data_IF_016298763286
#
_entry.id   IF_016298763286
#
_cell.length_a   1.000
_cell.length_b   1.000
_cell.length_c   1.000
_cell.angle_alpha   90.00
_cell.angle_beta   90.00
_cell.angle_gamma   90.00
#
_symmetry.space_group_name_H-M   'P 1'
#
loop_
_entity.id
_entity.type
_entity.pdbx_description
1 polymer ?
#
# COMPACT_ATOMS: atom_id res chain seq x y z
N UNK A 1 30.30 -9.73 4.47
CA UNK A 1 31.50 -8.73 4.89
C UNK A 1 30.34 -7.70 5.48
N UNK A 2 30.94 -7.49 6.38
CA UNK A 2 30.29 -6.88 8.17
C UNK A 2 29.60 -5.76 7.86
N UNK A 3 28.27 -5.48 7.80
CA UNK A 3 27.87 -5.05 8.27
C UNK A 3 27.70 -4.06 9.26
N UNK A 4 28.70 -3.07 9.76
CA UNK A 4 28.62 -2.44 10.71
C UNK A 4 27.28 -1.76 11.28
N UNK A 5 26.76 -2.62 12.27
CA UNK A 5 25.15 -2.39 13.10
C UNK A 5 25.23 -0.38 12.84
N UNK A 6 24.37 -0.49 12.31
CA UNK A 6 23.70 1.03 12.13
C UNK A 6 23.47 1.26 13.38
N UNK A 7 24.54 2.42 13.68
CA UNK A 7 24.90 2.91 14.88
C UNK A 7 23.34 4.04 15.64
N UNK A 8 22.55 4.14 14.60
CA UNK A 8 21.34 4.74 15.03
C UNK A 8 20.53 3.61 15.59
N UNK A 9 20.50 1.94 15.21
CA UNK A 9 19.55 1.29 15.16
C UNK A 9 20.34 0.62 16.86
N UNK A 10 21.57 0.48 16.92
CA UNK A 10 22.38 0.02 18.03
C UNK A 10 21.94 0.75 19.18
N UNK A 11 21.98 2.28 18.94
CA UNK A 11 21.14 3.32 20.08
C UNK A 11 19.46 3.21 20.62
N UNK A 12 18.89 3.04 19.71
CA UNK A 12 17.64 2.69 19.92
C UNK A 12 17.27 1.58 20.65
N UNK A 13 17.80 0.39 20.06
CA UNK A 13 17.57 -0.89 20.66
C UNK A 13 16.04 -1.26 20.41
N UNK A 14 15.53 -0.98 19.49
CA UNK A 14 14.23 -1.37 19.39
C UNK A 14 13.51 -2.79 19.84
N UNK A 15 12.42 -3.23 20.77
CA UNK A 15 12.92 -4.14 21.51
C UNK A 15 12.16 -5.72 20.59
N UNK A 16 11.18 -5.08 18.63
CA UNK A 16 10.86 -5.62 17.54
C UNK A 16 11.37 -4.74 16.42
N UNK A 17 11.39 -5.24 15.40
CA UNK A 17 11.40 -4.57 14.29
C UNK A 17 10.30 -3.47 14.07
N UNK A 18 10.05 -2.57 13.66
CA UNK A 18 8.94 -1.83 12.93
C UNK A 18 8.31 -2.23 12.23
N UNK A 19 6.99 -2.44 12.38
CA UNK A 19 5.97 -2.88 11.94
C UNK A 19 5.16 -2.23 10.49
N UNK A 20 5.98 -1.93 9.66
CA UNK A 20 5.25 -0.90 7.88
C UNK A 20 4.02 -1.80 7.44
N UNK A 21 2.93 -0.88 7.48
CA UNK A 21 2.00 -1.85 6.17
C UNK A 21 1.61 -0.24 5.11
N UNK A 22 1.79 -1.10 4.36
CA UNK A 22 1.15 -0.53 2.61
C UNK A 22 0.40 -0.66 2.06
N UNK A 23 -0.87 0.57 1.86
CA UNK A 23 -2.08 0.92 1.81
C UNK A 23 -1.50 1.08 -0.07
N UNK A 24 -2.15 0.30 -1.35
CA UNK A 24 -1.82 0.81 -2.40
C UNK A 24 -0.20 0.87 -2.95
N UNK A 25 0.57 -0.80 -2.89
CA UNK A 25 2.07 -0.93 -2.88
C UNK A 25 2.42 -1.04 -4.13
N UNK A 26 1.46 -0.50 -5.79
CA UNK A 26 1.75 -0.68 -6.91
C UNK A 26 3.37 -0.17 -7.13
N UNK A 27 4.46 -0.94 -7.43
CA UNK A 27 5.83 -0.56 -7.25
C UNK A 27 6.17 0.41 -8.92
N UNK A 28 5.67 1.73 -9.06
CA UNK A 28 5.30 2.33 -10.08
C UNK A 28 6.37 4.00 -9.58
N UNK A 29 6.49 4.13 -8.26
CA UNK A 29 6.67 6.03 -8.30
C UNK A 29 7.62 5.75 -7.16
N UNK A 30 9.22 5.50 -7.90
CA UNK A 30 10.16 5.69 -7.01
C UNK A 30 10.38 4.39 -6.17
N UNK A 31 11.35 4.77 -4.90
CA UNK A 31 11.45 3.78 -3.74
C UNK A 31 10.40 4.19 -2.54
N UNK A 32 9.84 3.65 -2.37
CA UNK A 32 8.85 3.62 -1.00
C UNK A 32 9.17 4.02 -0.11
N UNK A 33 8.99 5.47 1.16
CA UNK A 33 9.74 5.95 2.53
C UNK A 33 10.25 4.95 2.99
N UNK A 34 9.75 3.96 3.27
CA UNK A 34 10.63 2.87 3.97
C UNK A 34 11.59 2.11 3.61
N UNK A 35 11.65 2.00 2.44
CA UNK A 35 12.68 1.09 1.68
C UNK A 35 14.16 0.92 2.50
N UNK A 36 14.45 2.22 2.76
CA UNK A 36 15.89 2.16 3.39
C UNK A 36 15.83 0.92 5.02
N UNK A 37 14.64 1.07 5.90
CA UNK A 37 14.42 0.20 6.89
C UNK A 37 14.13 -0.88 5.99
N UNK A 38 13.28 -1.65 5.42
CA UNK A 38 13.78 -2.90 4.76
C UNK A 38 15.66 -3.63 4.50
N UNK A 39 15.46 -2.06 3.91
CA UNK A 39 17.05 -2.62 3.21
C UNK A 39 18.09 -2.98 4.29
N UNK A 40 17.69 -2.63 5.10
CA UNK A 40 18.98 -2.53 6.41
C UNK A 40 17.93 -4.04 7.77
N UNK A 41 17.25 -4.20 7.35
CA UNK A 41 16.65 -5.44 7.85
C UNK A 41 16.15 -4.75 9.37
N UNK A 42 15.42 -3.35 9.26
CA UNK A 42 15.11 -2.53 10.56
C UNK A 42 13.47 -2.90 10.11
N UNK A 43 12.76 -3.22 9.68
CA UNK A 43 11.49 -3.33 9.37
C UNK A 43 10.75 -4.38 8.73
N UNK A 44 9.58 -4.75 9.07
CA UNK A 44 8.40 -5.87 8.70
C UNK A 44 7.60 -5.16 7.66
N UNK A 45 7.20 -5.75 6.28
CA UNK A 45 5.91 -5.00 5.88
C UNK A 45 5.23 -5.80 5.38
N UNK A 46 3.56 -5.39 5.88
CA UNK A 46 2.36 -5.81 5.42
C UNK A 46 1.92 -5.00 4.19
N UNK A 47 2.02 -5.46 2.62
CA UNK A 47 1.71 -4.66 1.78
C UNK A 47 0.37 -5.09 0.89
N UNK A 48 -0.64 -4.11 0.36
CA UNK A 48 -1.44 -4.26 -0.27
C UNK A 48 -1.89 -3.76 -1.91
N UNK A 49 -1.85 -5.00 -2.56
CA UNK A 49 -1.76 -4.45 -4.16
C UNK A 49 -3.12 -5.59 -4.86
N UNK A 50 -4.54 -5.40 -5.45
CA UNK A 50 -5.51 -5.56 -5.78
C UNK A 50 -4.80 -5.46 -7.81
N UNK A 51 -3.72 -5.22 -8.25
CA UNK A 51 -3.68 -5.67 -9.33
C UNK A 51 -2.80 -6.58 -9.62
N UNK A 52 -3.06 -7.77 -10.62
CA UNK A 52 -2.26 -8.75 -10.45
C UNK A 52 -0.83 -8.93 -10.57
N UNK A 53 -0.71 -8.25 -11.91
CA UNK A 53 0.19 -8.04 -12.42
C UNK A 53 1.29 -7.15 -11.59
N UNK A 54 1.05 -6.21 -10.88
CA UNK A 54 1.52 -5.32 -9.47
C UNK A 54 2.41 -6.19 -8.58
N UNK A 55 1.29 -6.95 -8.37
CA UNK A 55 1.17 -8.09 -6.62
C UNK A 55 2.49 -9.01 -7.54
N UNK A 56 2.67 -9.50 -8.43
CA UNK A 56 3.59 -10.39 -9.28
C UNK A 56 4.92 -10.17 -8.97
N UNK A 57 5.00 -8.34 -9.21
CA UNK A 57 6.20 -7.88 -9.65
C UNK A 57 7.06 -7.90 -8.18
N UNK A 58 6.06 -7.44 -7.06
CA UNK A 58 6.36 -7.44 -5.71
C UNK A 58 6.53 -8.53 -5.18
N UNK A 59 5.97 -10.07 -4.96
CA UNK A 59 6.39 -11.08 -4.78
C UNK A 59 7.27 -11.32 -5.35
N UNK A 60 7.58 -11.47 -6.56
CA UNK A 60 8.94 -12.01 -7.26
C UNK A 60 10.14 -10.93 -6.62
N UNK A 61 10.13 -9.97 -6.23
CA UNK A 61 11.63 -9.27 -5.81
C UNK A 61 11.51 -8.96 -4.24
N UNK A 62 10.75 -9.54 -3.37
CA UNK A 62 10.24 -9.25 -1.65
C UNK A 62 11.34 -9.94 -1.16
N UNK A 63 11.94 -9.60 -0.09
CA UNK A 63 12.57 -10.29 1.33
C UNK A 63 11.78 -11.24 1.49
N UNK A 64 12.19 -11.76 2.73
CA UNK A 64 11.27 -12.81 4.03
C UNK A 64 11.03 -11.57 4.96
N UNK A 65 10.94 -10.65 4.95
CA UNK A 65 10.63 -9.38 5.83
C UNK A 65 9.59 -8.85 5.37
N UNK A 66 8.54 -9.34 3.72
CA UNK A 66 8.06 -8.48 3.15
C UNK A 66 6.92 -9.65 2.73
N UNK A 67 5.33 -9.53 3.42
CA UNK A 67 4.29 -9.96 2.59
C UNK A 67 3.17 -8.79 1.60
N UNK A 68 3.11 -9.32 0.60
CA UNK A 68 1.77 -8.94 -0.05
C UNK A 68 0.82 -9.74 -0.23
N UNK A 69 -0.15 -8.67 0.03
CA UNK A 69 -1.67 -9.51 -0.04
C UNK A 69 -2.21 -8.92 -1.33
N UNK A 70 -3.71 -9.61 -2.28
CA UNK A 70 -4.34 -9.12 -3.13
C UNK A 70 -5.34 -8.48 -2.62
N UNK A 71 -5.39 -7.60 -1.45
CA UNK A 71 -6.51 -7.12 -1.39
C UNK A 71 -6.51 -5.65 -1.72
N UNK A 72 -7.55 -5.40 -1.85
CA UNK A 72 -8.35 -3.53 -2.11
C UNK A 72 -8.44 -3.54 -0.78
N UNK A 73 -7.59 -2.55 0.21
CA UNK A 73 -8.13 -2.09 1.59
C UNK A 73 -9.09 -0.89 1.66
N UNK A 74 -10.28 -1.37 2.15
CA UNK A 74 -11.02 -0.14 2.37
C UNK A 74 -12.50 -0.11 3.14
N UNK A 75 -13.82 0.02 2.65
CA UNK A 75 -14.71 -0.05 3.83
C UNK A 75 -15.83 -1.52 3.99
N UNK A 76 -14.97 -2.66 3.13
CA UNK A 76 -15.70 -4.08 3.64
C UNK A 76 -16.13 -4.55 2.81
N UNK A 77 -17.09 -3.98 1.24
CA UNK A 77 -17.73 -4.11 0.49
C UNK A 77 -17.40 -4.28 -0.94
N UNK A 78 -17.80 -5.37 -1.42
CA UNK A 78 -17.67 -5.36 -2.97
C UNK A 78 -17.87 -3.78 -3.40
N UNK A 79 -16.68 -3.68 -4.72
CA UNK A 79 -17.05 -2.85 -5.57
C UNK A 79 -15.82 -3.69 -6.35
N UNK A 80 -16.03 -1.98 -7.82
CA UNK A 80 -15.15 -2.44 -9.33
C UNK A 80 -14.26 -1.37 -8.75
N UNK A 81 -13.04 -1.97 -9.40
CA UNK A 81 -11.36 -1.58 -9.50
C UNK A 81 -11.66 -1.11 -11.12
N UNK A 82 -11.41 0.11 -10.99
CA UNK A 82 -11.36 1.01 -12.34
C UNK A 82 -9.73 1.23 -12.97
N UNK A 83 -9.81 -0.06 -13.54
CA UNK A 83 -8.01 -0.48 -14.06
C UNK A 83 -8.19 0.79 -14.99
N UNK A 84 -6.43 1.83 -15.02
CA UNK A 84 -6.40 2.46 -16.06
C UNK A 84 -5.21 2.91 -16.58
N UNK A 85 -5.38 3.83 -17.43
CA UNK A 85 -4.50 3.44 -18.82
C UNK A 85 -2.75 3.60 -18.18
N UNK A 86 -2.98 4.92 -17.02
CA UNK A 86 -1.55 4.39 -16.47
C UNK A 86 -1.89 3.99 -15.03
N UNK A 87 -1.14 3.05 -13.95
CA UNK A 87 -1.59 1.85 -13.74
C UNK A 87 -1.66 2.71 -12.05
N UNK A 88 -0.66 4.13 -11.92
CA UNK A 88 -1.30 4.70 -10.57
C UNK A 88 -2.31 5.43 -10.57
N UNK A 89 -3.31 5.16 -11.40
CA UNK A 89 -4.26 5.84 -11.64
C UNK A 89 -5.52 5.22 -10.96
N UNK A 90 -5.14 3.37 -11.07
CA UNK A 90 -5.98 2.68 -10.93
C UNK A 90 -6.84 2.77 -9.12
N UNK A 91 -8.51 2.80 -9.49
CA UNK A 91 -8.35 2.69 -8.06
C UNK A 91 -10.28 2.21 -8.19
N UNK A 92 -10.96 2.18 -6.67
CA UNK A 92 -12.33 2.24 -6.40
C UNK A 92 -13.28 3.07 -6.99
N UNK A 93 -12.73 4.18 -7.29
CA UNK A 93 -13.62 5.20 -7.86
C UNK A 93 -13.33 5.84 -9.15
N UNK A 94 -14.28 5.96 -10.13
CA UNK A 94 -14.52 6.41 -11.73
C UNK A 94 -13.67 7.74 -11.11
N UNK A 95 -12.58 7.63 -12.52
CA UNK A 95 -11.70 9.02 -12.57
C UNK A 95 -12.49 10.41 -13.07
N UNK A 96 -12.45 11.53 -12.51
CA UNK A 96 -13.97 12.87 -12.82
C UNK A 96 -13.49 13.34 -14.17
N UNK A 97 -13.66 13.32 -15.51
CA UNK A 97 -13.15 13.79 -16.67
C UNK A 97 -13.00 15.28 -16.44
N UNK A 98 -13.77 15.75 -16.07
CA UNK A 98 -13.90 17.09 -15.93
C UNK A 98 -12.90 17.58 -15.07
N UNK A 99 -12.44 17.42 -13.91
CA UNK A 99 -11.28 17.36 -12.97
C UNK A 99 -9.84 16.95 -13.78
N UNK A 100 -9.92 16.61 -14.49
CA UNK A 100 -8.97 15.66 -15.10
C UNK A 100 -8.76 16.12 -16.15
N UNK A 101 -9.49 16.94 -17.08
CA UNK A 101 -9.13 17.85 -18.39
C UNK A 101 -8.70 19.16 -18.08
N UNK A 102 -8.62 19.65 -16.36
CA UNK A 102 -7.85 20.48 -15.94
C UNK A 102 -6.06 20.54 -16.43
N UNK A 103 -5.77 19.62 -16.23
CA UNK A 103 -4.14 19.17 -15.89
C UNK A 103 -4.07 18.18 -17.61
N UNK A 104 -2.75 18.69 -18.65
CA UNK A 104 -2.57 18.31 -19.26
C UNK A 104 -2.45 16.56 -19.21
N UNK A 105 -2.64 15.98 -20.22
CA UNK A 105 -2.37 14.64 -20.14
C UNK A 105 -2.91 13.35 -19.05
N UNK A 106 -3.84 14.00 -18.16
CA UNK A 106 -4.73 13.12 -17.40
C UNK A 106 -5.59 12.61 -17.28
N UNK A 107 -6.35 13.34 -18.28
CA UNK A 107 -7.53 12.62 -19.15
C UNK A 107 -6.92 11.32 -19.84
N UNK A 108 -5.97 11.18 -20.56
CA UNK A 108 -5.52 10.00 -21.09
C UNK A 108 -5.27 9.25 -19.90
N UNK A 109 -4.05 9.43 -18.63
CA UNK A 109 -3.62 9.14 -18.20
C UNK A 109 -5.05 7.62 -17.14
N UNK A 110 -5.92 8.79 -16.71
CA UNK A 110 -6.97 8.34 -15.96
C UNK A 110 -8.32 7.46 -17.11
N UNK A 111 -7.90 7.39 -18.10
CA UNK A 111 -8.73 6.74 -18.75
C UNK A 111 -8.67 5.29 -18.53
N UNK A 112 -10.03 5.02 -17.97
CA UNK A 112 -10.22 3.28 -17.78
C UNK A 112 -10.47 1.96 -19.15
N UNK A 113 -9.34 1.19 -18.60
CA UNK A 113 -9.13 0.26 -19.91
C UNK A 113 -9.65 -1.14 -19.43
N UNK A 114 -9.90 -0.86 -17.90
CA UNK A 114 -10.72 -2.57 -17.52
C UNK A 114 -11.60 -2.34 -16.18
N UNK A 115 -12.84 -2.96 -16.21
CA UNK A 115 -13.39 -2.75 -14.75
C UNK A 115 -13.06 -4.77 -14.36
N UNK A 116 -13.05 -4.56 -13.04
CA UNK A 116 -12.73 -5.75 -12.31
C UNK A 116 -13.78 -5.88 -11.09
N UNK A 117 -14.57 -6.45 -10.50
CA UNK A 117 -15.64 -6.53 -9.29
C UNK A 117 -14.10 -7.42 -8.56
N UNK A 118 -14.00 -6.94 -7.63
CA UNK A 118 -13.55 -6.92 -6.38
C UNK A 118 -14.23 -7.15 -5.09
N UNK A 119 -13.77 -7.84 -4.01
CA UNK A 119 -14.35 -7.62 -2.61
C UNK A 119 -13.35 -6.81 -1.88
N UNK A 120 -13.47 -5.43 -1.44
CA UNK A 120 -12.60 -4.80 -0.39
C UNK A 120 -12.39 -5.26 1.33
N UNK A 121 -11.29 -5.21 1.72
CA UNK A 121 -11.05 -5.93 3.24
C UNK A 121 -11.23 -4.20 4.17
N UNK A 122 -11.45 -4.30 4.95
CA UNK A 122 -11.39 -3.42 6.42
C UNK A 122 -9.42 -3.07 6.78
N UNK A 123 -9.23 -2.03 7.29
CA UNK A 123 -7.88 -2.57 7.54
C UNK A 123 -8.00 -3.31 9.02
N UNK A 124 -8.74 -3.10 9.59
CA UNK A 124 -9.55 -3.46 10.87
C UNK A 124 -9.81 -5.06 10.61
N UNK A 125 -10.12 -5.40 9.66
CA UNK A 125 -10.47 -6.90 9.43
C UNK A 125 -9.01 -7.87 9.24
N UNK A 126 -8.00 -7.59 8.33
CA UNK A 126 -7.11 -8.17 8.42
C UNK A 126 -6.31 -8.45 9.54
N UNK A 127 -6.09 -9.69 9.33
CA UNK A 127 -5.54 -10.90 10.27
C UNK A 127 -3.10 -10.73 10.30
N UNK A 128 -3.26 -10.13 8.76
CA UNK A 128 -1.82 -10.45 8.81
C UNK A 128 -1.13 -9.18 9.27
N UNK A 129 -2.15 -8.21 9.81
CA UNK A 129 -1.43 -6.98 10.21
C UNK A 129 -2.03 -7.44 11.88
N UNK A 130 -0.60 -7.87 12.49
CA UNK A 130 -0.43 -8.24 14.31
C UNK A 130 0.04 -7.14 14.53
N UNK A 131 0.68 -6.13 14.20
CA UNK A 131 1.26 -5.05 14.67
C UNK A 131 1.48 -3.89 13.30
N UNK A 132 1.37 -2.48 13.75
CA UNK A 132 1.34 -1.19 12.80
C UNK A 132 1.81 -0.21 13.49
N UNK A 133 3.20 0.03 13.36
CA UNK A 133 3.67 1.57 13.64
C UNK A 133 3.50 2.49 12.91
N UNK A 134 4.20 2.08 11.66
CA UNK A 134 4.00 3.16 10.48
C UNK A 134 2.97 2.92 9.29
N UNK A 135 2.10 3.55 8.42
CA UNK A 135 1.04 2.92 7.93
C UNK A 135 1.67 4.31 6.19
N UNK A 136 1.87 3.80 5.72
CA UNK A 136 1.93 4.58 4.20
C UNK A 136 0.68 3.77 3.10
N UNK A 137 0.10 5.08 3.06
CA UNK A 137 -1.24 4.89 2.39
C UNK A 137 -1.09 5.79 0.80
N UNK A 138 -1.10 4.88 0.06
CA UNK A 138 -1.15 5.64 -1.40
C UNK A 138 -2.66 5.46 -2.18
N UNK A 139 -3.79 5.70 -2.51
CA UNK A 139 -4.61 5.17 -3.28
C UNK A 139 -5.57 6.24 -3.34
N UNK A 140 -6.61 6.47 -4.51
CA UNK A 140 -7.19 7.53 -5.19
C UNK A 140 -8.02 7.22 -4.56
N UNK A 141 -8.66 8.19 -3.58
CA UNK A 141 -9.90 8.73 -2.79
C UNK A 141 -10.37 7.51 -1.74
N UNK A 142 -9.82 6.21 -1.31
CA UNK A 142 -10.70 5.48 -0.43
C UNK A 142 -9.70 5.80 0.72
N UNK A 143 -9.17 6.59 1.24
CA UNK A 143 -8.44 6.74 2.00
C UNK A 143 -9.06 7.17 3.21
N UNK A 144 -10.18 8.01 3.10
CA UNK A 144 -11.07 7.93 4.25
C UNK A 144 -11.75 6.92 4.80
N UNK A 145 -12.40 6.14 3.40
CA UNK A 145 -12.57 4.75 4.09
C UNK A 145 -11.79 3.44 4.53
N UNK A 146 -10.36 3.57 4.62
CA UNK A 146 -9.36 2.84 5.04
C UNK A 146 -9.39 3.21 6.65
N UNK A 147 -9.09 4.52 6.61
CA UNK A 147 -9.22 5.49 8.15
C UNK A 147 -10.17 5.41 8.71
N UNK A 148 -11.57 5.20 8.37
CA UNK A 148 -12.94 4.73 9.15
C UNK A 148 -13.28 3.29 9.48
N UNK A 149 -12.72 2.87 8.81
CA UNK A 149 -12.34 1.06 8.87
C UNK A 149 -11.30 0.63 9.37
N UNK A 150 -10.07 1.59 9.54
CA UNK A 150 -9.16 0.91 10.77
C UNK A 150 -8.64 1.74 12.10
N UNK A 151 -9.86 1.87 12.52
CA UNK A 151 -9.43 2.60 14.09
C UNK A 151 -9.17 1.95 14.86
N UNK A 152 -9.46 0.72 15.27
CA UNK A 152 -9.04 -0.71 15.85
C UNK A 152 -7.32 -0.92 15.26
N UNK A 153 -6.74 -0.67 14.64
CA UNK A 153 -5.64 -0.99 13.97
C UNK A 153 -4.27 0.62 14.53
N UNK A 154 -5.23 1.80 14.35
CA UNK A 154 -4.37 2.35 14.16
C UNK A 154 -4.76 3.12 15.47
N UNK A 155 -5.55 2.93 16.31
CA UNK A 155 -5.25 2.91 17.96
C UNK A 155 -4.72 2.77 18.76
N UNK A 156 -3.78 1.48 17.97
CA UNK A 156 -2.67 0.59 18.61
C UNK A 156 -1.24 0.78 18.33
N UNK A 157 -1.32 1.84 17.26
CA UNK A 157 -0.58 2.37 16.70
C UNK A 157 0.94 3.25 17.43
N UNK A 158 1.91 3.17 17.29
CA UNK A 158 2.59 3.40 18.28
C UNK A 158 3.64 4.59 17.92
#
# INVERSE_FOLDING_TARGET
>A
MTDASDPLAGLLRAERLTAVVDIGANPIDGEPPYKGMLSRRLCTLVGFEPQAEALAKLNASKSDLETYLPYAVGDGNPGTLKVCQARGMTSLFTPEPRVLNLFPGFAQFGRVVQEIAIDTRTLDSISEISTLDLLKIDVQGAELAVFRNGKSRLGTAV
#
